data_IF_104881333402
#
_entry.id   IF_104881333402
#
_cell.length_a   1.000
_cell.length_b   1.000
_cell.length_c   1.000
_cell.angle_alpha   90.00
_cell.angle_beta   90.00
_cell.angle_gamma   90.00
#
_symmetry.space_group_name_H-M   'P 1'
#
loop_
_entity.id
_entity.type
_entity.pdbx_description
1 polymer ?
#
# COMPACT_ATOMS: atom_id res chain seq x y z
N UNK A 1 -27.74 29.05 43.12
CA UNK A 1 -26.88 28.29 42.03
C UNK A 1 -27.13 29.03 40.66
N UNK A 2 -27.65 29.84 40.54
CA UNK A 2 -28.24 30.62 39.56
C UNK A 2 -27.08 32.34 39.13
N UNK A 3 -26.38 32.33 40.19
CA UNK A 3 -25.27 33.55 39.79
C UNK A 3 -24.44 33.47 39.06
N UNK A 4 -23.93 32.24 39.25
CA UNK A 4 -22.52 31.93 37.74
C UNK A 4 -22.65 31.76 36.59
N UNK A 5 -23.69 31.66 36.31
CA UNK A 5 -24.33 31.25 34.98
C UNK A 5 -24.27 32.39 34.44
N UNK A 6 -24.71 34.19 34.56
CA UNK A 6 -24.65 35.15 34.34
C UNK A 6 -24.08 35.78 34.19
N UNK A 7 -22.96 35.30 34.63
CA UNK A 7 -21.28 35.92 34.51
C UNK A 7 -21.02 35.94 33.00
N UNK A 8 -20.81 34.23 32.54
CA UNK A 8 -20.23 33.62 31.43
C UNK A 8 -21.22 34.00 30.04
N UNK A 9 -22.28 34.68 30.21
CA UNK A 9 -22.93 34.36 29.04
C UNK A 9 -22.33 35.92 27.91
N UNK A 10 -21.81 36.72 28.38
CA UNK A 10 -21.40 37.91 27.79
C UNK A 10 -20.38 37.15 27.31
N UNK A 11 -19.49 36.95 27.79
CA UNK A 11 -17.78 36.43 27.53
C UNK A 11 -17.85 35.57 26.34
N UNK A 12 -19.02 34.47 26.22
CA UNK A 12 -19.20 33.56 25.12
C UNK A 12 -19.33 34.33 23.86
N UNK A 13 -20.79 35.04 24.18
CA UNK A 13 -21.11 36.27 22.91
C UNK A 13 -20.55 36.83 22.47
N UNK A 14 -19.31 37.21 23.15
CA UNK A 14 -18.69 37.64 22.82
C UNK A 14 -17.35 37.14 21.17
N UNK A 15 -16.57 36.29 22.30
CA UNK A 15 -16.12 35.12 21.48
C UNK A 15 -16.75 34.53 20.27
N UNK A 16 -18.12 34.35 20.53
CA UNK A 16 -18.49 33.91 18.65
C UNK A 16 -19.27 34.95 17.81
N UNK A 17 -19.36 36.43 18.15
CA UNK A 17 -19.57 37.14 17.42
C UNK A 17 -18.41 37.82 17.16
N UNK A 18 -17.35 37.38 17.10
CA UNK A 18 -15.87 38.17 16.76
C UNK A 18 -15.53 37.07 16.08
N UNK A 19 -15.86 35.67 16.32
CA UNK A 19 -15.82 34.72 14.94
C UNK A 19 -17.12 34.79 13.87
N UNK A 20 -17.26 36.09 13.32
CA UNK A 20 -18.37 36.56 12.36
C UNK A 20 -17.62 35.68 11.05
N UNK A 21 -18.24 35.41 10.35
CA UNK A 21 -18.59 34.74 9.19
C UNK A 21 -18.53 35.61 7.64
N UNK A 22 -17.82 36.83 8.30
CA UNK A 22 -17.48 37.69 6.99
C UNK A 22 -15.83 37.28 6.83
N UNK A 23 -15.11 36.52 7.19
CA UNK A 23 -13.85 36.50 6.48
C UNK A 23 -13.87 34.66 5.88
N UNK A 24 -14.71 34.03 5.70
CA UNK A 24 -14.66 32.56 4.89
C UNK A 24 -15.58 33.48 3.40
N UNK A 25 -14.81 34.44 3.21
CA UNK A 25 -14.50 34.89 1.71
C UNK A 25 -13.47 33.25 0.82
N UNK A 26 -14.23 32.41 0.51
CA UNK A 26 -13.53 31.08 -0.01
C UNK A 26 -12.69 31.32 -1.44
N UNK A 27 -11.71 32.38 -1.17
CA UNK A 27 -10.64 32.50 -1.90
C UNK A 27 -10.64 31.36 -2.89
N UNK A 28 -11.65 30.78 -3.83
CA UNK A 28 -11.64 30.23 -4.65
C UNK A 28 -10.98 30.29 -5.90
N UNK A 29 -9.88 31.78 -5.97
CA UNK A 29 -8.99 31.42 -6.72
C UNK A 29 -7.38 30.56 -6.46
N UNK A 30 -7.32 30.16 -5.30
CA UNK A 30 -6.33 29.15 -4.87
C UNK A 30 -6.36 28.20 -6.02
N UNK A 31 -5.81 28.18 -7.54
CA UNK A 31 -5.49 27.11 -8.50
C UNK A 31 -5.39 25.91 -7.84
N UNK A 32 -6.39 25.23 -7.48
CA UNK A 32 -6.23 24.00 -7.25
C UNK A 32 -4.87 23.16 -8.13
N UNK A 33 -3.70 22.59 -7.65
CA UNK A 33 -2.36 22.47 -8.31
C UNK A 33 -2.87 21.43 -9.22
N UNK A 34 -2.95 21.14 -10.91
CA UNK A 34 -3.40 20.05 -11.41
C UNK A 34 -3.22 19.31 -11.01
N UNK A 35 -3.70 17.78 -10.80
CA UNK A 35 -3.43 16.50 -10.30
C UNK A 35 -1.87 15.71 -11.20
N UNK A 36 -2.29 16.74 -12.25
CA UNK A 36 -1.16 15.75 -12.56
C UNK A 36 0.58 16.67 -12.50
N UNK A 37 0.26 17.79 -12.05
CA UNK A 37 1.74 18.93 -11.18
C UNK A 37 2.36 17.61 -10.60
N UNK A 38 2.00 16.55 -10.49
CA UNK A 38 3.26 15.88 -9.41
C UNK A 38 3.85 14.95 -10.63
N UNK A 39 3.74 15.05 -11.80
CA UNK A 39 4.54 14.28 -12.75
C UNK A 39 5.79 15.30 -13.17
N UNK A 40 5.54 16.74 -13.11
CA UNK A 40 7.16 17.36 -13.43
C UNK A 40 8.12 17.12 -12.18
N UNK A 41 7.49 16.19 -11.43
CA UNK A 41 8.80 15.84 -9.81
C UNK A 41 9.41 14.52 -10.95
N UNK A 42 10.59 14.87 -11.09
CA UNK A 42 11.55 13.47 -11.86
C UNK A 42 11.15 12.36 -11.06
N UNK A 43 12.21 12.46 -9.56
CA UNK A 43 12.19 11.52 -8.56
C UNK A 43 10.34 10.65 -8.93
N UNK A 44 9.26 11.37 -8.65
CA UNK A 44 7.84 10.83 -8.28
C UNK A 44 7.36 10.00 -9.81
N UNK A 45 8.03 10.38 -10.82
CA UNK A 45 7.54 9.73 -12.56
C UNK A 45 8.72 7.86 -12.31
N UNK A 46 9.50 8.01 -11.69
CA UNK A 46 10.53 6.54 -11.42
C UNK A 46 9.62 6.24 -10.27
N UNK A 47 9.40 6.56 -9.01
CA UNK A 47 8.68 6.10 -8.28
C UNK A 47 7.29 5.39 -8.75
N UNK A 48 6.73 6.28 -9.47
CA UNK A 48 5.51 5.54 -9.89
C UNK A 48 5.61 4.68 -10.77
N UNK A 49 6.12 4.84 -11.95
CA UNK A 49 6.86 3.52 -12.54
C UNK A 49 6.86 2.24 -11.82
N UNK A 50 8.34 2.54 -11.16
CA UNK A 50 8.45 1.26 -9.82
C UNK A 50 7.66 0.82 -9.15
N UNK A 51 6.25 1.56 -8.64
CA UNK A 51 5.59 0.96 -8.25
C UNK A 51 4.63 0.44 -8.85
N UNK A 52 4.23 0.94 -10.09
CA UNK A 52 3.17 -0.06 -11.13
C UNK A 52 3.99 -1.24 -11.63
N UNK A 53 4.96 -1.30 -11.98
CA UNK A 53 5.83 -2.40 -12.13
C UNK A 53 5.68 -3.29 -11.04
N UNK A 54 5.82 -2.71 -9.82
CA UNK A 54 5.98 -3.91 -8.45
C UNK A 54 4.21 -3.87 -8.45
N UNK A 55 3.16 -3.62 -8.76
CA UNK A 55 1.54 -4.37 -8.49
C UNK A 55 1.53 -4.80 -9.99
N UNK A 56 1.56 -4.94 -10.97
CA UNK A 56 1.30 -5.14 -12.29
C UNK A 56 2.15 -7.18 -12.20
N UNK A 57 3.50 -6.56 -11.15
CA UNK A 57 4.35 -8.01 -10.66
C UNK A 57 3.51 -8.84 -9.87
N UNK A 58 2.89 -8.39 -8.97
CA UNK A 58 2.19 -8.45 -7.37
C UNK A 58 1.07 -9.50 -8.27
N UNK A 59 0.13 -8.69 -9.27
CA UNK A 59 -0.88 -9.27 -9.83
C UNK A 59 -0.75 -11.00 -10.42
N UNK A 60 0.25 -10.58 -11.38
CA UNK A 60 0.84 -11.80 -12.09
C UNK A 60 1.20 -13.19 -11.13
N UNK A 61 2.35 -12.40 -9.99
CA UNK A 61 2.63 -13.64 -9.54
C UNK A 61 1.06 -14.64 -8.44
N UNK A 62 -0.12 -13.59 -8.08
CA UNK A 62 -1.14 -14.23 -7.51
C UNK A 62 -1.72 -15.04 -8.88
N UNK A 63 -1.72 -15.13 -9.49
CA UNK A 63 -2.30 -15.58 -10.72
C UNK A 63 -1.77 -16.74 -10.95
N UNK A 64 -0.40 -16.84 -11.37
CA UNK A 64 0.60 -18.23 -11.04
C UNK A 64 0.24 -18.78 -10.37
N UNK A 65 0.60 -18.43 -8.78
CA UNK A 65 0.63 -19.27 -8.09
C UNK A 65 -1.09 -20.21 -8.15
N UNK A 66 -2.36 -19.17 -8.18
CA UNK A 66 -3.45 -20.10 -8.17
C UNK A 66 -3.21 -20.49 -9.42
N UNK A 67 -2.71 -20.79 -10.59
CA UNK A 67 -2.77 -21.44 -11.79
C UNK A 67 -1.88 -23.04 -11.21
N UNK A 68 -0.99 -22.85 -10.66
CA UNK A 68 0.52 -23.84 -10.59
C UNK A 68 -0.18 -24.60 -8.92
N UNK A 69 -0.97 -24.13 -8.05
CA UNK A 69 -0.88 -24.53 -7.30
C UNK A 69 -2.52 -25.70 -7.80
N UNK A 70 -3.74 -25.31 -8.25
CA UNK A 70 -4.62 -25.94 -8.75
C UNK A 70 -4.02 -27.23 -10.15
N UNK A 71 -2.57 -27.32 -10.99
CA UNK A 71 -1.77 -28.02 -11.66
C UNK A 71 -1.19 -28.95 -10.70
N UNK A 72 -1.21 -28.50 -9.74
CA UNK A 72 -0.48 -29.66 -8.50
C UNK A 72 -1.51 -30.70 -7.72
N UNK A 73 -2.47 -30.41 -7.29
CA UNK A 73 -3.27 -30.54 -6.33
C UNK A 73 -4.45 -31.16 -7.31
N UNK A 74 -5.37 -30.22 -7.98
CA UNK A 74 -6.26 -30.30 -8.94
C UNK A 74 -7.88 -29.78 -8.05
N UNK A 75 -7.57 -29.47 -6.55
CA UNK A 75 -8.46 -29.12 -5.52
C UNK A 75 -8.43 -27.47 -5.19
N UNK A 76 -9.26 -27.38 -5.07
CA UNK A 76 -9.67 -25.98 -4.61
C UNK A 76 -9.96 -25.65 -3.08
N UNK A 77 -9.54 -26.39 -2.48
CA UNK A 77 -9.16 -26.12 -1.17
C UNK A 77 -7.51 -25.90 -0.92
N UNK A 78 -6.66 -25.84 -1.77
CA UNK A 78 -5.30 -25.95 -1.70
C UNK A 78 -5.25 -24.06 -2.13
N UNK A 79 -6.01 -23.88 -2.53
CA UNK A 79 -6.06 -22.06 -3.03
C UNK A 79 -6.53 -21.25 -1.58
N UNK A 80 -7.49 -22.10 -0.75
CA UNK A 80 -7.57 -21.58 0.65
C UNK A 80 -6.60 -21.71 1.40
N UNK A 81 -5.79 -22.63 1.68
CA UNK A 81 -4.53 -23.00 2.50
C UNK A 81 -3.66 -22.42 2.04
N UNK A 82 -3.16 -21.80 0.87
CA UNK A 82 -2.02 -20.55 0.27
C UNK A 82 -2.99 -19.40 1.32
N UNK A 83 -3.84 -18.93 0.56
CA UNK A 83 -4.10 -17.31 1.37
C UNK A 83 -4.34 -17.86 2.86
N UNK A 84 -4.53 -19.02 3.42
CA UNK A 84 -4.85 -18.44 5.07
C UNK A 84 -3.25 -18.45 5.46
N UNK A 85 -2.16 -19.34 4.82
CA UNK A 85 -0.91 -18.98 5.29
C UNK A 85 -0.24 -17.92 4.89
N UNK A 86 -0.89 -17.11 3.71
CA UNK A 86 -0.24 -15.87 3.75
C UNK A 86 -1.01 -14.75 4.74
N UNK A 87 -2.77 -15.15 5.20
CA UNK A 87 -3.08 -14.42 5.99
C UNK A 87 -2.64 -14.17 7.86
N UNK A 88 -2.43 -15.67 7.66
CA UNK A 88 -1.84 -15.72 9.41
C UNK A 88 -0.52 -14.94 9.61
N UNK A 89 0.72 -15.14 9.00
CA UNK A 89 1.75 -14.32 9.08
C UNK A 89 2.08 -12.89 9.32
N UNK A 90 0.64 -12.50 7.59
CA UNK A 90 0.31 -10.83 7.85
C UNK A 90 -0.36 -10.76 8.74
N UNK A 91 -0.93 -11.17 9.51
CA UNK A 91 -1.60 -10.34 11.03
C UNK A 91 -0.73 -10.29 12.14
N UNK A 92 0.56 -11.13 12.34
CA UNK A 92 0.97 -11.13 13.26
C UNK A 92 1.91 -9.85 13.06
N UNK A 93 2.93 -10.01 11.55
CA UNK A 93 3.67 -9.15 11.11
C UNK A 93 3.39 -7.82 11.36
N UNK A 94 2.04 -7.33 10.84
CA UNK A 94 1.13 -6.26 10.85
C UNK A 94 1.02 -5.83 12.20
N UNK A 95 1.00 -6.37 13.27
CA UNK A 95 1.05 -5.79 15.08
C UNK A 95 2.36 -5.22 15.05
N UNK A 96 3.49 -6.01 14.36
CA UNK A 96 5.09 -5.79 15.31
C UNK A 96 5.71 -5.17 13.92
N UNK A 97 4.86 -4.64 12.70
CA UNK A 97 5.38 -4.07 11.69
C UNK A 97 5.48 -1.97 12.07
N UNK A 98 4.60 -1.89 12.83
CA UNK A 98 4.28 -0.46 13.24
C UNK A 98 5.94 0.38 14.17
N UNK A 99 6.07 -0.68 15.10
CA UNK A 99 6.82 -0.45 16.11
C UNK A 99 8.49 -0.94 14.81
N UNK A 100 8.49 -1.91 13.85
CA UNK A 100 10.06 -2.07 13.59
C UNK A 100 10.12 -0.88 12.26
N UNK A 101 9.10 -0.16 11.75
CA UNK A 101 9.01 0.67 10.48
C UNK A 101 9.30 1.76 11.11
N UNK A 102 8.99 2.41 12.63
CA UNK A 102 9.54 3.25 12.85
C UNK A 102 10.97 3.05 13.54
N UNK A 103 11.57 2.23 13.48
CA UNK A 103 13.01 2.11 13.84
C UNK A 103 13.91 2.05 12.49
N UNK A 104 13.80 1.52 11.68
CA UNK A 104 14.34 0.99 10.48
C UNK A 104 14.27 2.20 9.45
N UNK A 105 15.33 2.48 8.18
CA UNK A 105 15.11 3.00 7.34
C UNK A 105 14.05 2.67 6.19
N UNK A 106 12.93 3.59 6.02
CA UNK A 106 11.97 3.27 4.49
C UNK A 106 12.24 2.28 3.55
N UNK A 107 14.08 3.28 3.16
CA UNK A 107 14.26 2.64 1.81
C UNK A 107 14.72 1.05 2.02
N UNK A 108 14.82 0.99 3.15
CA UNK A 108 15.82 -0.75 3.64
C UNK A 108 15.08 -1.32 3.82
N UNK A 109 13.92 -1.35 4.14
CA UNK A 109 12.14 -2.17 4.21
C UNK A 109 12.27 -2.54 2.83
N UNK A 110 12.01 -1.55 1.58
CA UNK A 110 11.67 -1.87 0.57
C UNK A 110 12.87 -2.11 -0.06
N UNK A 111 14.10 -2.16 -0.03
CA UNK A 111 14.66 -2.91 -0.77
C UNK A 111 14.89 -4.26 -0.06
N UNK A 112 15.17 -4.90 1.17
CA UNK A 112 15.34 -5.82 1.94
C UNK A 112 14.09 -6.61 1.41
N UNK A 113 12.88 -6.10 1.46
CA UNK A 113 11.31 -6.88 1.68
C UNK A 113 10.98 -7.52 0.04
N UNK A 114 11.46 -6.34 -0.88
CA UNK A 114 11.87 -6.71 -2.42
C UNK A 114 12.79 -7.49 -2.77
N UNK A 115 13.87 -7.73 -1.96
CA UNK A 115 15.19 -9.03 -2.18
C UNK A 115 14.16 -9.94 -2.21
N UNK A 116 13.84 -10.13 -0.78
CA UNK A 116 12.90 -11.49 0.10
C UNK A 116 12.01 -11.91 -0.98
N UNK A 117 11.40 -10.81 -1.64
CA UNK A 117 10.26 -11.89 -2.42
C UNK A 117 10.62 -12.04 -3.93
N UNK A 118 11.68 -11.29 -4.40
CA UNK A 118 12.50 -11.69 -5.67
C UNK A 118 12.80 -13.08 -5.20
N UNK A 119 13.81 -13.29 -4.31
CA UNK A 119 14.66 -14.51 -4.00
C UNK A 119 13.58 -15.71 -3.82
N UNK A 120 11.84 -15.62 -3.44
CA UNK A 120 11.20 -16.35 -3.49
C UNK A 120 10.83 -16.58 -4.42
N UNK A 121 10.58 -15.76 -5.31
CA UNK A 121 10.01 -16.10 -6.94
C UNK A 121 11.35 -17.08 -7.92
N UNK A 122 12.37 -16.64 -7.66
CA UNK A 122 13.50 -16.87 -8.43
C UNK A 122 13.52 -18.79 -7.45
N UNK A 123 13.18 -19.01 -6.63
CA UNK A 123 12.91 -20.32 -6.28
C UNK A 123 11.94 -21.02 -6.36
N UNK A 124 10.78 -20.50 -6.87
CA UNK A 124 9.69 -21.60 -6.89
C UNK A 124 9.94 -21.82 -8.74
N UNK A 125 10.35 -20.75 -9.47
CA UNK A 125 10.58 -20.74 -10.37
C UNK A 125 11.62 -21.51 -10.82
N UNK A 126 12.50 -21.75 -10.05
CA UNK A 126 13.58 -22.37 -10.19
C UNK A 126 13.34 -24.38 -9.55
N UNK A 127 12.36 -24.26 -9.17
CA UNK A 127 11.53 -25.43 -8.84
C UNK A 127 10.92 -26.00 -9.60
N UNK A 128 9.95 -25.06 -10.11
CA UNK A 128 8.99 -25.18 -11.21
C UNK A 128 9.92 -25.97 -12.83
N UNK A 129 10.63 -25.39 -13.01
CA UNK A 129 11.81 -25.94 -14.29
C UNK A 129 12.60 -27.01 -14.36
N UNK A 130 12.99 -27.28 -12.75
CA UNK A 130 13.32 -28.97 -12.37
C UNK A 130 12.51 -29.77 -12.64
N UNK A 131 11.21 -29.28 -12.38
CA UNK A 131 10.33 -30.45 -12.45
C UNK A 131 10.31 -31.38 -10.85
N UNK A 132 10.41 -30.29 -9.73
CA UNK A 132 10.52 -30.82 -8.59
C UNK A 132 9.66 -29.70 -7.58
N UNK A 133 8.89 -29.23 -8.07
CA UNK A 133 7.63 -28.41 -7.33
C UNK A 133 7.09 -29.03 -6.68
N UNK A 134 6.59 -29.17 -5.23
CA UNK A 134 5.49 -29.46 -4.58
C UNK A 134 4.67 -28.12 -4.00
N UNK A 135 3.51 -28.63 -3.65
CA UNK A 135 2.95 -27.56 -2.67
C UNK A 135 3.55 -27.43 -1.51
N UNK A 136 4.31 -27.91 -0.22
CA UNK A 136 4.72 -27.60 0.40
C UNK A 136 5.73 -26.58 0.07
N UNK A 137 6.55 -26.47 -1.31
CA UNK A 137 6.89 -25.87 -1.44
C UNK A 137 6.02 -24.04 -1.44
N UNK A 138 5.26 -24.31 -2.44
CA UNK A 138 3.90 -23.43 -2.50
C UNK A 138 3.57 -22.44 -0.78
N UNK A 139 3.14 -23.41 -0.17
CA UNK A 139 3.36 -22.59 1.39
C UNK A 139 4.30 -22.17 2.20
N UNK A 140 5.50 -22.66 1.78
CA UNK A 140 6.71 -22.13 2.27
C UNK A 140 6.69 -20.72 2.01
N UNK A 141 6.68 -20.63 0.48
CA UNK A 141 6.80 -19.29 -0.22
C UNK A 141 5.86 -18.09 -0.11
N UNK A 142 4.92 -19.11 0.39
CA UNK A 142 4.05 -17.85 0.73
C UNK A 142 3.60 -17.08 2.20
N UNK A 143 3.78 -18.49 3.04
CA UNK A 143 4.01 -17.59 4.26
C UNK A 143 5.52 -16.74 4.63
N UNK A 144 6.70 -16.73 3.71
CA UNK A 144 7.40 -16.02 3.15
C UNK A 144 6.74 -14.48 3.16
N UNK A 145 6.14 -14.65 1.77
CA UNK A 145 5.09 -13.08 1.00
C UNK A 145 4.71 -12.82 2.50
N UNK A 146 3.98 -13.57 2.79
CA UNK A 146 2.62 -13.24 4.11
C UNK A 146 3.57 -12.02 5.08
N UNK A 147 4.71 -12.93 5.39
CA UNK A 147 5.81 -12.04 6.46
C UNK A 147 6.50 -10.64 5.86
N UNK A 148 6.90 -10.68 4.38
CA UNK A 148 6.99 -9.59 4.19
C UNK A 148 6.38 -8.27 3.60
N UNK A 149 5.13 -8.34 3.00
CA UNK A 149 4.17 -7.61 2.49
C UNK A 149 3.61 -6.22 3.51
N UNK A 150 3.65 -6.81 4.96
CA UNK A 150 2.82 -5.65 6.01
C UNK A 150 4.05 -4.94 6.30
N UNK A 151 5.39 -4.92 6.05
CA UNK A 151 6.57 -4.29 6.03
C UNK A 151 6.72 -3.48 4.85
N UNK A 152 6.57 -3.49 3.19
CA UNK A 152 7.11 -3.03 2.18
C UNK A 152 5.82 -1.99 1.41
N UNK A 153 4.84 -2.00 2.12
CA UNK A 153 3.11 -1.26 1.57
C UNK A 153 3.31 -0.17 2.54
N UNK A 154 3.33 -0.34 3.90
CA UNK A 154 3.77 1.36 4.37
C UNK A 154 4.74 1.57 3.89
N UNK A 155 5.47 1.11 4.18
CA UNK A 155 7.16 1.80 3.48
C UNK A 155 7.09 2.47 2.53
N UNK A 156 6.38 1.89 1.04
CA UNK A 156 6.42 2.64 -0.07
C UNK A 156 5.60 3.83 0.16
N UNK A 157 4.16 3.85 0.80
CA UNK A 157 3.58 4.68 1.10
C UNK A 157 4.03 5.96 1.33
N UNK A 158 5.09 5.81 2.59
CA UNK A 158 6.08 7.08 3.44
C UNK A 158 6.14 7.50 2.33
N UNK A 159 7.46 7.00 1.55
CA UNK A 159 8.19 6.90 0.38
C UNK A 159 7.61 7.96 -0.90
N UNK A 160 6.76 7.44 -1.21
CA UNK A 160 5.76 8.31 -1.97
C UNK A 160 5.26 9.93 -0.85
N UNK A 161 5.21 9.58 -0.37
CA UNK A 161 4.54 11.05 0.53
C UNK A 161 5.86 11.38 0.85
N UNK A 162 7.05 11.13 1.03
CA UNK A 162 8.28 12.02 1.07
C UNK A 162 8.84 13.00 -0.30
N UNK A 163 8.17 12.12 -1.20
CA UNK A 163 9.20 12.61 -1.96
C UNK A 163 7.70 13.45 -3.36
N UNK A 164 6.79 13.70 -3.07
CA UNK A 164 5.89 13.96 -3.23
C UNK A 164 5.63 15.89 -2.42
N UNK A 165 5.67 15.81 -1.28
CA UNK A 165 5.66 16.82 -0.09
C UNK A 165 3.99 16.79 -0.26
N UNK A 166 3.60 17.60 1.15
CA UNK A 166 2.41 17.94 1.47
C UNK A 166 1.54 18.26 0.76
N UNK A 167 2.04 19.68 -0.19
CA UNK A 167 0.96 20.16 -1.21
C UNK A 167 0.47 19.29 -2.20
N UNK A 168 1.07 18.08 -2.69
CA UNK A 168 0.50 17.36 -3.74
C UNK A 168 0.27 15.67 -3.06
N UNK A 169 0.38 15.59 -1.98
CA UNK A 169 0.13 14.61 -1.32
C UNK A 169 -1.15 13.81 -1.50
N UNK A 170 -2.05 14.33 -1.95
CA UNK A 170 -3.64 13.42 -2.15
C UNK A 170 -3.09 13.05 -3.73
N UNK A 171 -2.73 13.81 -4.73
CA UNK A 171 -2.42 13.51 -6.42
C UNK A 171 -1.79 12.17 -5.64
N UNK A 172 -0.30 12.65 -5.15
CA UNK A 172 0.19 11.26 -5.19
C UNK A 172 -0.25 9.99 -4.69
N UNK A 173 -0.71 10.02 -3.54
CA UNK A 173 -1.59 8.58 -3.14
C UNK A 173 -2.86 8.46 -4.41
N UNK A 174 -3.43 9.39 -4.66
CA UNK A 174 -4.89 9.11 -6.15
C UNK A 174 -3.98 8.01 -6.75
N UNK A 175 -3.05 8.97 -7.50
CA UNK A 175 -2.54 8.15 -8.42
C UNK A 175 -1.69 6.58 -8.40
N UNK A 176 -0.72 6.90 -7.08
CA UNK A 176 -0.39 5.24 -6.49
C UNK A 176 -1.46 4.36 -6.73
N UNK A 177 -2.69 4.63 -5.80
CA UNK A 177 -4.09 4.19 -5.70
C UNK A 177 -4.63 3.62 -6.74
N UNK A 178 -4.51 4.44 -7.68
CA UNK A 178 -5.04 4.04 -9.33
C UNK A 178 -4.46 3.45 -9.96
N UNK A 179 -2.92 3.08 -9.64
CA UNK A 179 -2.35 2.18 -10.49
C UNK A 179 -2.92 1.05 -9.63
N UNK A 180 -2.69 0.59 -8.46
CA UNK A 180 -2.89 -0.62 -7.76
C UNK A 180 -4.32 -0.93 -8.54
N UNK A 181 -5.46 0.00 -8.16
CA UNK A 181 -6.82 -0.75 -8.81
C UNK A 181 -6.38 -1.01 -10.49
N UNK A 182 -6.07 -0.31 -11.34
CA UNK A 182 -5.97 -0.29 -12.58
C UNK A 182 -5.08 -2.09 -12.93
N UNK A 183 -4.21 -2.51 -12.17
CA UNK A 183 -2.84 -3.50 -12.12
C UNK A 183 -4.29 -4.50 -11.36
N UNK A 184 -5.33 -4.19 -10.63
CA UNK A 184 -6.10 -5.37 -10.42
C UNK A 184 -6.67 -5.68 -11.34
N UNK A 185 -7.34 -4.89 -12.66
CA UNK A 185 -8.17 -5.18 -13.26
C UNK A 185 -7.60 -5.49 -14.79
N UNK A 186 -6.47 -4.98 -15.00
CA UNK A 186 -5.34 -5.63 -16.38
C UNK A 186 -4.61 -6.75 -16.22
N UNK A 187 -4.21 -7.19 -14.95
CA UNK A 187 -2.99 -7.79 -14.92
C UNK A 187 -3.41 -8.98 -15.39
N UNK A 188 -4.68 -9.80 -14.40
CA UNK A 188 -5.28 -10.72 -15.19
C UNK A 188 -5.88 -10.77 -16.51
N UNK A 189 -6.94 -10.21 -17.18
CA UNK A 189 -6.49 -9.37 -18.52
C UNK A 189 -5.29 -10.12 -19.17
N UNK A 190 -4.11 -9.24 -18.68
CA UNK A 190 -2.72 -9.75 -19.33
C UNK A 190 -2.18 -10.95 -19.81
N UNK A 191 -2.67 -11.60 -18.61
CA UNK A 191 -1.67 -12.98 -17.97
C UNK A 191 -2.72 -13.79 -17.99
N UNK A 192 -4.02 -13.94 -17.93
CA UNK A 192 -5.08 -15.12 -18.75
C UNK A 192 -5.13 -15.29 -20.04
#
# INVERSE_FOLDING_TARGET
>A
QNFCLNRVRPILRAHFRSASISSLSLDSTATKPSAFAVFSIAQFRWLFLGNAAFFFAMQGQMLTRTIIAWDLTGEATSLAYINLVVAIPMIFASLLGGAITDRVERRQLVIIGQSLIMANEIFILTMLLTGRLEFWHMLCTAFVAGCAFPFIMPARMAITATVVGPEKLQSGIAFSSGVMNLSRVIGPAIMG
#
